data_IF_547034811225
#
_entry.id   IF_547034811225
#
_cell.length_a   1.000
_cell.length_b   1.000
_cell.length_c   1.000
_cell.angle_alpha   90.00
_cell.angle_beta   90.00
_cell.angle_gamma   90.00
#
_symmetry.space_group_name_H-M   'P 1'
#
loop_
_entity.id
_entity.type
_entity.pdbx_description
1 polymer ?
#
# COMPACT_ATOMS: atom_id res chain seq x y z
N UNK A 1 -19.17 -4.06 -12.14
CA UNK A 1 -17.88 -3.81 -12.78
C UNK A 1 -16.73 -3.66 -11.89
N UNK A 2 -15.89 -4.21 -11.44
CA UNK A 2 -14.65 -4.04 -10.60
C UNK A 2 -13.99 -2.91 -12.01
N UNK A 3 -13.57 -1.84 -11.34
CA UNK A 3 -12.74 -0.57 -11.79
C UNK A 3 -11.03 -1.84 -12.00
N UNK A 4 -10.75 -1.59 -13.14
CA UNK A 4 -9.48 -2.21 -13.57
C UNK A 4 -8.70 -1.09 -13.80
N UNK A 5 -7.97 -1.46 -12.75
CA UNK A 5 -6.56 -0.31 -12.44
C UNK A 5 -5.76 -0.58 -13.71
N UNK A 6 -5.66 0.66 -14.19
CA UNK A 6 -4.96 0.56 -15.63
C UNK A 6 -3.01 1.13 -14.51
N UNK A 7 -2.43 0.37 -15.23
CA UNK A 7 -0.91 0.66 -14.58
C UNK A 7 -0.12 0.92 -16.08
N UNK A 8 0.70 1.45 -15.84
CA UNK A 8 1.52 2.44 -16.94
C UNK A 8 2.71 2.14 -16.29
N UNK A 9 3.52 0.94 -16.91
CA UNK A 9 4.78 1.02 -17.31
C UNK A 9 5.75 1.74 -17.97
N UNK A 10 7.19 2.50 -17.56
CA UNK A 10 8.10 3.18 -18.81
C UNK A 10 9.15 2.87 -18.16
N UNK A 11 10.11 2.21 -18.72
CA UNK A 11 11.54 1.52 -18.18
C UNK A 11 12.12 1.36 -19.70
N UNK A 12 13.55 1.88 -19.06
CA UNK A 12 14.81 1.53 -20.14
C UNK A 12 14.98 0.19 -20.30
N UNK A 13 15.07 -0.47 -19.29
CA UNK A 13 14.97 -2.12 -19.66
C UNK A 13 13.77 -3.04 -19.56
N UNK A 14 13.99 -3.18 -20.99
CA UNK A 14 12.72 -3.69 -21.38
C UNK A 14 12.58 -5.32 -20.94
N UNK A 15 13.31 -5.92 -20.33
CA UNK A 15 13.52 -7.26 -20.17
C UNK A 15 12.95 -7.05 -18.70
N UNK A 16 13.05 -6.48 -17.72
CA UNK A 16 12.56 -6.44 -16.20
C UNK A 16 11.35 -5.76 -16.35
N UNK A 17 11.11 -5.10 -17.62
CA UNK A 17 9.31 -4.39 -17.59
C UNK A 17 8.40 -5.52 -18.17
N UNK A 18 9.01 -6.27 -18.94
CA UNK A 18 8.46 -7.17 -19.42
C UNK A 18 7.89 -8.19 -18.43
N UNK A 19 9.10 -8.56 -17.80
CA UNK A 19 8.96 -9.91 -16.30
C UNK A 19 7.76 -9.41 -15.38
N UNK A 20 7.70 -8.05 -15.01
CA UNK A 20 6.58 -7.14 -14.18
C UNK A 20 5.53 -7.43 -14.69
N UNK A 21 5.53 -6.60 -16.01
CA UNK A 21 4.42 -6.83 -16.47
C UNK A 21 3.39 -7.29 -16.80
N UNK A 22 3.79 -9.08 -17.17
CA UNK A 22 3.36 -10.10 -16.80
C UNK A 22 3.36 -10.80 -15.72
N UNK A 23 3.57 -10.40 -14.62
CA UNK A 23 3.01 -10.50 -13.36
C UNK A 23 1.99 -9.92 -12.68
N UNK A 24 1.65 -8.35 -12.86
CA UNK A 24 0.28 -7.70 -13.39
C UNK A 24 -0.68 -8.63 -14.04
N UNK A 25 -0.23 -8.97 -15.41
CA UNK A 25 -1.52 -9.07 -15.94
C UNK A 25 -1.87 -10.41 -15.32
N UNK A 26 -1.10 -11.56 -14.61
CA UNK A 26 -1.48 -12.34 -13.82
C UNK A 26 -2.63 -12.03 -12.86
N UNK A 27 -2.42 -10.87 -11.85
CA UNK A 27 -2.69 -10.73 -11.21
C UNK A 27 -4.37 -9.66 -11.34
N UNK A 28 -4.43 -9.49 -12.59
CA UNK A 28 -5.70 -9.09 -12.71
C UNK A 28 -5.41 -7.22 -13.18
N UNK A 29 -4.36 -6.70 -13.16
CA UNK A 29 -4.24 -5.87 -13.48
C UNK A 29 -4.33 -5.00 -15.22
N UNK A 30 -4.26 -4.26 -15.58
CA UNK A 30 -5.09 -3.48 -17.12
C UNK A 30 -3.33 -3.11 -17.05
N UNK A 31 -2.24 -3.78 -17.84
CA UNK A 31 -0.80 -3.29 -17.93
C UNK A 31 -0.53 -2.69 -19.21
N UNK A 32 0.08 -1.30 -19.79
CA UNK A 32 0.59 -0.78 -21.09
C UNK A 32 2.05 -0.63 -20.48
N UNK A 33 2.52 -0.69 -21.36
CA UNK A 33 3.90 -0.20 -21.47
C UNK A 33 3.96 1.30 -22.42
N UNK A 34 4.52 1.71 -21.85
CA UNK A 34 4.74 3.18 -22.26
C UNK A 34 6.26 2.90 -23.11
N UNK A 35 6.21 3.12 -24.52
CA UNK A 35 7.39 3.01 -25.65
C UNK A 35 8.10 4.52 -26.06
N UNK A 36 7.56 5.78 -25.77
CA UNK A 36 8.63 6.66 -26.19
C UNK A 36 7.69 7.80 -25.60
N UNK A 37 8.05 9.24 -25.49
CA UNK A 37 7.54 10.38 -24.95
C UNK A 37 6.36 10.56 -25.69
N UNK A 38 6.15 10.62 -26.76
CA UNK A 38 4.88 11.31 -27.23
C UNK A 38 4.10 10.12 -26.93
N UNK A 39 4.23 8.93 -27.27
CA UNK A 39 3.12 7.52 -26.16
C UNK A 39 2.75 7.94 -25.24
N UNK A 40 3.67 8.74 -24.36
CA UNK A 40 3.48 8.96 -22.66
C UNK A 40 2.41 10.01 -22.65
N UNK A 41 2.55 10.85 -23.59
CA UNK A 41 1.63 12.26 -23.36
C UNK A 41 0.09 11.55 -23.90
N UNK A 42 0.04 10.79 -25.13
CA UNK A 42 -1.22 10.36 -25.15
C UNK A 42 -1.88 9.41 -24.15
N UNK A 43 -0.95 8.47 -23.42
CA UNK A 43 -1.59 7.77 -22.22
C UNK A 43 -2.40 8.55 -21.22
N UNK A 44 -1.41 9.91 -21.17
CA UNK A 44 -1.39 10.72 -19.76
C UNK A 44 -2.92 11.74 -19.99
N UNK A 45 -3.25 11.95 -21.28
CA UNK A 45 -4.32 12.96 -21.79
C UNK A 45 -5.67 13.01 -21.98
N UNK A 46 -5.35 11.17 -22.55
CA UNK A 46 -6.45 10.29 -22.78
C UNK A 46 -7.32 9.64 -20.99
N UNK A 47 -8.57 10.46 -21.18
CA UNK A 47 -8.99 9.58 -19.91
C UNK A 47 -9.70 7.65 -20.03
N UNK A 48 -9.48 7.37 -21.00
CA UNK A 48 -10.02 6.27 -21.60
C UNK A 48 -8.30 5.55 -21.17
N UNK A 49 -7.15 5.49 -21.05
CA UNK A 49 -5.91 5.21 -21.01
C UNK A 49 -5.36 5.50 -19.49
N UNK A 50 -5.99 6.84 -19.35
CA UNK A 50 -4.95 7.64 -18.26
C UNK A 50 -4.39 6.68 -16.88
N UNK A 51 -3.39 6.42 -16.45
CA UNK A 51 -2.93 5.44 -15.59
C UNK A 51 -3.62 5.93 -14.28
N UNK A 52 -4.01 4.81 -13.43
CA UNK A 52 -4.40 5.03 -12.04
C UNK A 52 -2.96 4.69 -11.24
N UNK A 53 -2.14 3.93 -11.53
CA UNK A 53 -0.81 4.13 -11.45
C UNK A 53 0.58 3.95 -12.55
N UNK A 54 1.29 5.01 -12.55
CA UNK A 54 2.01 5.15 -13.40
C UNK A 54 3.50 4.72 -12.80
N UNK A 55 4.39 3.95 -13.38
CA UNK A 55 5.76 3.52 -12.71
C UNK A 55 6.74 3.47 -13.82
N UNK A 56 7.73 4.73 -13.09
CA UNK A 56 8.57 5.54 -14.07
C UNK A 56 10.02 5.01 -13.51
N UNK A 57 11.30 4.82 -14.50
CA UNK A 57 12.11 4.07 -14.29
C UNK A 57 12.83 5.07 -14.24
N UNK A 58 14.64 5.54 -13.33
CA UNK A 58 15.13 6.46 -13.37
C UNK A 58 16.27 6.49 -14.63
N UNK A 59 16.28 5.44 -14.86
CA UNK A 59 17.37 5.22 -16.71
C UNK A 59 16.92 5.44 -17.62
N UNK A 60 15.33 5.78 -17.66
CA UNK A 60 15.27 5.99 -18.57
C UNK A 60 15.84 7.67 -19.38
N UNK A 61 15.98 7.30 -20.47
CA UNK A 61 17.02 8.87 -21.27
C UNK A 61 15.98 9.73 -21.86
N UNK A 62 15.15 9.55 -22.18
CA UNK A 62 14.04 10.75 -23.06
C UNK A 62 13.30 11.43 -21.88
N UNK A 63 13.12 11.37 -20.69
CA UNK A 63 12.81 12.12 -19.85
C UNK A 63 13.17 12.32 -18.61
N UNK A 64 13.63 12.99 -17.77
CA UNK A 64 14.08 12.82 -15.80
C UNK A 64 12.40 12.32 -15.49
N UNK A 65 12.68 11.24 -14.94
CA UNK A 65 11.64 10.60 -14.40
C UNK A 65 10.96 11.46 -13.03
N UNK A 66 12.00 12.22 -12.67
CA UNK A 66 11.58 12.93 -11.09
C UNK A 66 11.10 14.18 -11.06
N UNK A 67 11.24 14.99 -12.50
CA UNK A 67 10.64 16.48 -13.26
C UNK A 67 9.33 15.85 -13.25
N UNK A 68 8.87 14.78 -14.52
CA UNK A 68 8.28 14.50 -14.80
C UNK A 68 6.79 13.86 -13.71
N UNK A 69 7.44 13.31 -12.71
CA UNK A 69 6.45 13.70 -11.58
C UNK A 69 6.21 14.46 -10.79
N UNK A 70 6.68 15.78 -10.38
CA UNK A 70 6.72 16.38 -10.46
C UNK A 70 5.41 17.29 -10.90
N UNK A 71 5.75 17.43 -12.18
CA UNK A 71 4.72 18.11 -13.45
C UNK A 71 3.37 17.40 -13.22
N UNK A 72 3.37 16.36 -13.43
CA UNK A 72 1.56 15.47 -13.07
C UNK A 72 1.03 15.50 -11.84
N UNK A 73 2.03 15.73 -10.67
CA UNK A 73 1.70 16.26 -9.40
C UNK A 73 1.04 17.24 -9.50
N UNK A 74 1.64 18.34 -10.19
CA UNK A 74 1.53 19.93 -9.95
C UNK A 74 -0.08 20.05 -10.65
N UNK A 75 -0.22 19.82 -12.03
CA UNK A 75 -0.90 19.78 -13.27
C UNK A 75 -2.41 19.74 -12.57
N UNK A 76 -2.08 17.81 -11.81
CA UNK A 76 -3.69 17.37 -11.48
C UNK A 76 -4.20 17.08 -9.84
N UNK A 77 -3.84 18.27 -9.44
CA UNK A 77 -4.17 17.51 -7.75
C UNK A 77 -4.73 16.99 -6.96
N UNK A 78 -6.04 16.78 -7.84
CA UNK A 78 -6.79 16.00 -7.39
C UNK A 78 -7.40 14.66 -8.09
N UNK A 79 -6.41 14.63 -9.31
CA UNK A 79 -6.57 13.11 -10.11
C UNK A 79 -5.48 12.75 -11.00
N UNK A 80 -4.45 13.20 -9.97
CA UNK A 80 -3.13 12.38 -10.43
C UNK A 80 -2.93 11.21 -10.41
N UNK A 81 -2.33 9.93 -10.90
CA UNK A 81 -1.66 9.50 -11.05
C UNK A 81 -1.24 8.88 -9.58
N UNK A 82 -1.22 7.52 -9.12
CA UNK A 82 -0.18 7.60 -8.20
C UNK A 82 1.14 7.16 -8.67
N UNK A 83 2.27 7.69 -8.80
CA UNK A 83 3.48 7.50 -9.00
C UNK A 83 4.66 6.57 -8.22
N UNK A 84 5.00 5.01 -8.91
CA UNK A 84 6.17 4.50 -8.59
C UNK A 84 7.18 4.97 -9.30
N UNK A 85 8.16 5.43 -8.83
CA UNK A 85 9.96 5.57 -9.02
C UNK A 85 10.67 4.26 -8.58
N UNK A 86 11.08 4.16 -9.77
CA UNK A 86 12.11 2.64 -9.54
C UNK A 86 13.46 3.11 -10.26
N UNK A 87 14.71 2.54 -8.99
CA UNK A 87 15.87 3.29 -9.27
C UNK A 87 17.17 2.55 -8.44
N UNK A 88 18.32 2.60 -9.05
CA UNK A 88 19.32 2.04 -8.32
C UNK A 88 19.33 2.50 -6.87
N UNK A 89 20.67 1.42 -6.20
CA UNK A 89 20.86 1.84 -4.64
C UNK A 89 21.83 2.82 -4.28
N UNK A 90 22.48 3.23 -5.28
CA UNK A 90 23.79 4.52 -5.15
C UNK A 90 22.54 6.00 -4.93
N UNK A 91 21.67 5.80 -5.01
CA UNK A 91 21.21 7.22 -5.11
C UNK A 91 20.24 7.46 -3.74
N UNK A 92 20.59 7.36 -2.87
CA UNK A 92 19.75 7.42 -1.71
C UNK A 92 19.18 9.11 -1.47
N UNK A 93 19.60 9.68 -1.88
CA UNK A 93 19.67 11.35 -2.33
C UNK A 93 18.16 11.77 -3.27
N UNK A 94 18.56 10.70 -4.20
CA UNK A 94 17.36 10.77 -5.49
C UNK A 94 16.16 10.12 -5.22
N UNK A 95 16.30 9.29 -3.94
CA UNK A 95 15.03 8.51 -3.33
C UNK A 95 14.36 9.61 -2.52
N UNK A 96 14.97 10.13 -1.77
CA UNK A 96 14.22 11.71 -1.22
C UNK A 96 13.89 12.30 -1.61
N UNK A 97 14.87 12.54 -2.62
CA UNK A 97 13.80 13.43 -3.74
C UNK A 97 12.83 13.40 -3.92
N UNK A 98 12.66 11.97 -4.82
CA UNK A 98 11.64 11.71 -5.40
C UNK A 98 10.18 11.79 -4.51
N UNK A 99 10.49 11.29 -3.44
CA UNK A 99 9.59 11.01 -2.19
C UNK A 99 9.03 12.71 -2.00
N UNK A 100 9.43 13.57 -2.03
CA UNK A 100 9.32 15.05 -1.60
C UNK A 100 8.84 15.85 -3.25
N UNK A 101 9.04 15.50 -3.97
CA UNK A 101 8.51 15.84 -5.37
C UNK A 101 7.28 15.32 -5.68
N UNK A 102 6.62 14.62 -5.05
CA UNK A 102 5.23 13.92 -4.67
C UNK A 102 5.46 12.53 -5.51
N UNK A 103 6.18 11.51 -5.34
CA UNK A 103 6.25 9.96 -5.81
C UNK A 103 5.45 9.55 -4.80
N UNK A 104 4.67 8.94 -4.96
CA UNK A 104 4.17 7.77 -3.70
C UNK A 104 4.91 6.72 -2.97
N UNK A 105 5.62 5.92 -3.83
CA UNK A 105 6.69 5.11 -3.51
C UNK A 105 7.86 5.54 -4.41
N UNK A 106 8.97 4.76 -3.83
CA UNK A 106 10.29 4.69 -4.30
C UNK A 106 10.56 3.29 -4.46
N UNK A 107 11.44 2.45 -5.02
CA UNK A 107 11.13 0.87 -5.37
C UNK A 107 13.13 1.17 -5.97
N UNK A 108 13.92 0.39 -5.03
CA UNK A 108 15.45 0.11 -5.43
C UNK A 108 15.43 -1.27 -6.12
N UNK A 109 16.18 -1.43 -7.27
CA UNK A 109 16.97 -2.26 -8.27
C UNK A 109 17.44 -3.26 -7.18
N UNK A 110 17.25 -4.35 -7.94
CA UNK A 110 16.45 -5.33 -8.62
C UNK A 110 15.22 -5.39 -8.09
N UNK A 111 14.32 -4.99 -8.71
CA UNK A 111 12.71 -5.26 -8.49
C UNK A 111 12.30 -6.82 -8.26
N UNK A 112 12.12 -6.70 -7.15
CA UNK A 112 11.40 -8.43 -6.89
C UNK A 112 9.75 -8.12 -7.31
N UNK A 113 9.13 -9.46 -8.20
CA UNK A 113 8.09 -9.62 -8.47
C UNK A 113 7.01 -8.93 -7.53
N UNK A 114 7.22 -9.96 -6.68
CA UNK A 114 6.45 -10.10 -5.86
C UNK A 114 5.94 -8.92 -4.39
N UNK A 115 7.28 -8.15 -4.24
CA UNK A 115 7.37 -7.21 -3.43
C UNK A 115 6.97 -5.66 -4.26
N UNK A 116 7.16 -5.99 -5.65
CA UNK A 116 6.55 -5.01 -6.19
C UNK A 116 4.96 -4.63 -6.27
N UNK A 117 4.35 -6.06 -6.53
CA UNK A 117 2.69 -6.62 -6.82
C UNK A 117 2.50 -6.04 -4.66
N UNK A 118 2.84 -6.12 -4.39
CA UNK A 118 2.55 -5.65 -3.22
C UNK A 118 2.21 -4.04 -2.79
N UNK A 119 2.99 -3.32 -3.43
CA UNK A 119 3.00 -1.70 -3.12
C UNK A 119 2.20 -1.42 -4.59
N UNK A 120 2.16 -1.88 -5.64
CA UNK A 120 0.84 -1.39 -6.55
C UNK A 120 -0.57 -1.79 -5.89
N UNK A 121 -0.83 -3.18 -5.01
CA UNK A 121 -1.67 -3.27 -4.62
C UNK A 121 -2.37 -1.89 -3.56
N UNK A 122 -1.09 -1.86 -2.72
CA UNK A 122 -1.46 -0.55 -1.99
C UNK A 122 -2.15 0.85 -2.47
N UNK A 123 -1.58 0.89 -3.56
CA UNK A 123 -1.92 1.95 -4.17
C UNK A 123 -2.91 2.02 -4.90
N UNK A 124 -3.36 0.72 -5.50
CA UNK A 124 -4.29 0.62 -5.89
C UNK A 124 -5.69 0.59 -5.37
N UNK A 125 -4.98 0.06 -4.05
CA UNK A 125 -6.29 0.35 -2.92
C UNK A 125 -6.70 1.74 -2.46
N UNK A 126 -5.76 2.60 -2.37
CA UNK A 126 -5.61 3.86 -1.80
C UNK A 126 -6.54 4.88 -3.32
N UNK A 127 -6.30 4.11 -4.53
CA UNK A 127 -7.37 4.96 -5.54
C UNK A 127 -8.62 4.56 -5.41
N UNK A 128 -9.12 3.48 -5.20
CA UNK A 128 -10.24 2.84 -5.12
C UNK A 128 -11.14 3.87 -3.84
N UNK A 129 -10.02 3.96 -2.73
CA UNK A 129 -11.00 5.23 -1.72
C UNK A 129 -11.39 6.79 -1.99
N UNK A 130 -10.48 7.07 -3.05
CA UNK A 130 -10.30 8.76 -3.63
C UNK A 130 -11.39 8.64 -4.57
N UNK A 131 -11.96 7.54 -5.11
CA UNK A 131 -13.04 7.64 -6.68
C UNK A 131 -14.09 7.05 -5.54
N UNK A 132 -15.26 7.67 -5.41
CA UNK A 132 -16.72 6.43 -5.15
C UNK A 132 -16.95 5.61 -6.06
N UNK A 133 -16.26 4.17 -5.91
CA UNK A 133 -16.55 3.12 -6.39
C UNK A 133 -16.21 1.97 -5.68
N UNK A 134 -16.80 1.57 -4.69
CA UNK A 134 -16.61 0.47 -3.72
C UNK A 134 -15.98 -0.88 -4.89
N UNK A 135 -14.69 -0.43 -4.46
CA UNK A 135 -14.43 -2.33 -5.34
C UNK A 135 -14.35 -3.11 -4.36
N UNK A 136 -15.51 -4.17 -4.53
CA UNK A 136 -15.89 -5.21 -3.52
C UNK A 136 -14.70 -5.92 -3.25
N UNK A 137 -13.60 -5.84 -2.50
CA UNK A 137 -12.89 -6.85 -1.61
C UNK A 137 -13.91 -7.78 -0.66
N UNK A 138 -13.84 -8.84 -1.13
CA UNK A 138 -14.07 -9.51 -0.37
C UNK A 138 -13.94 -9.75 1.13
N UNK A 139 -14.49 -8.77 1.66
CA UNK A 139 -13.78 -9.12 3.24
C UNK A 139 -12.72 -7.85 3.45
N UNK A 140 -13.10 -6.17 3.26
CA UNK A 140 -12.70 -4.92 3.34
C UNK A 140 -12.39 -4.49 4.46
N UNK A 141 -10.96 -5.26 4.55
CA UNK A 141 -9.98 -4.34 5.90
C UNK A 141 -9.11 -4.40 5.92
N UNK A 142 -8.76 -2.87 6.08
CA UNK A 142 -7.84 -2.34 5.97
C UNK A 142 -7.54 -1.26 7.10
N UNK A 143 -5.72 -0.65 7.60
CA UNK A 143 -4.99 0.13 8.26
C UNK A 143 -4.66 1.25 7.99
N UNK A 144 -5.36 2.46 7.84
CA UNK A 144 -4.47 3.69 7.22
C UNK A 144 -3.72 4.11 8.73
N UNK A 145 -2.74 3.65 8.42
CA UNK A 145 -1.32 4.55 9.69
C UNK A 145 -1.30 5.84 9.72
N UNK A 146 -1.27 6.63 8.10
CA UNK A 146 -1.06 8.02 8.52
C UNK A 146 -2.13 8.80 9.45
N UNK A 147 -3.15 8.37 9.29
CA UNK A 147 -4.00 9.18 9.17
C UNK A 147 -5.01 8.52 10.75
N UNK A 148 -4.44 7.36 11.17
CA UNK A 148 -4.85 6.77 12.24
C UNK A 148 -6.50 5.89 12.09
N UNK A 149 -6.83 5.61 11.34
CA UNK A 149 -7.81 5.02 11.13
C UNK A 149 -8.31 3.42 10.25
N UNK A 150 -9.14 2.87 10.51
CA UNK A 150 -9.27 1.61 10.47
C UNK A 150 -10.67 1.43 9.50
N UNK A 151 -10.44 0.88 8.25
CA UNK A 151 -11.84 0.83 7.17
C UNK A 151 -12.06 -0.58 7.37
N UNK A 152 -13.03 -1.05 7.18
CA UNK A 152 -13.69 -2.55 7.60
C UNK A 152 -15.22 -2.22 6.53
N UNK A 153 -15.66 -3.27 5.96
CA UNK A 153 -16.92 -3.30 5.11
C UNK A 153 -17.63 -1.81 4.61
N UNK A 154 -16.45 -1.14 4.54
CA UNK A 154 -16.86 0.49 3.70
C UNK A 154 -16.90 1.54 4.87
N UNK A 155 -17.06 1.08 5.72
CA UNK A 155 -16.85 2.55 7.20
C UNK A 155 -15.64 2.29 7.94
N UNK A 156 -15.54 3.33 8.04
CA UNK A 156 -14.38 3.97 8.68
C UNK A 156 -14.25 3.97 10.32
N UNK A 157 -13.30 3.92 11.24
CA UNK A 157 -13.11 3.48 12.45
C UNK A 157 -12.23 4.30 12.69
N UNK A 158 -12.66 5.42 13.71
CA UNK A 158 -11.27 5.66 14.13
C UNK A 158 -11.18 5.16 15.81
N UNK A 159 -10.20 3.73 16.31
CA UNK A 159 -9.44 3.55 17.61
C UNK A 159 -8.66 4.69 18.31
N UNK A 160 -8.92 4.51 19.80
CA UNK A 160 -8.35 4.95 20.92
C UNK A 160 -6.76 4.69 20.41
N UNK A 161 -5.52 5.53 20.30
CA UNK A 161 -4.40 5.43 20.05
C UNK A 161 -3.81 3.90 20.37
N UNK A 162 -4.41 3.34 21.16
CA UNK A 162 -3.43 2.04 21.86
C UNK A 162 -4.13 0.90 21.37
N UNK A 163 -5.26 0.82 20.81
CA UNK A 163 -6.19 -0.13 20.00
C UNK A 163 -5.40 -0.10 18.60
N UNK A 164 -5.49 1.26 18.11
CA UNK A 164 -4.86 1.13 16.82
C UNK A 164 -3.32 0.91 17.03
N UNK A 165 -2.48 1.09 17.29
CA UNK A 165 -1.23 0.70 18.02
C UNK A 165 -1.32 -1.29 17.81
N UNK A 166 -2.06 -1.68 18.54
CA UNK A 166 -2.20 -2.89 19.01
C UNK A 166 -3.03 -3.66 17.90
N UNK A 167 -3.99 -3.00 16.94
CA UNK A 167 -4.28 -3.73 15.98
C UNK A 167 -3.39 -3.49 14.62
N UNK A 168 -2.70 -2.39 14.46
CA UNK A 168 -1.44 -2.16 13.48
C UNK A 168 -0.39 -3.11 13.66
N UNK A 169 -0.14 -3.62 15.08
CA UNK A 169 0.90 -5.08 15.20
C UNK A 169 0.69 -6.02 14.41
N UNK A 170 -0.79 -5.83 14.85
CA UNK A 170 -1.23 -7.53 14.04
C UNK A 170 -1.24 -7.54 12.85
N UNK A 171 -1.58 -6.26 12.30
CA UNK A 171 -1.88 -6.21 10.39
C UNK A 171 -0.10 -6.25 9.72
N UNK A 172 0.56 -5.83 10.64
CA UNK A 172 1.72 -5.35 9.88
C UNK A 172 2.86 -6.57 9.59
N UNK A 173 2.57 -7.96 10.76
CA UNK A 173 2.77 -9.10 10.55
C UNK A 173 1.71 -10.35 10.46
N UNK A 174 1.02 -10.22 9.54
CA UNK A 174 0.04 -11.49 9.64
C UNK A 174 0.49 -12.69 9.55
N UNK A 175 -0.01 -13.80 9.92
CA UNK A 175 -0.28 -15.11 10.77
C UNK A 175 0.74 -15.51 11.87
N UNK A 176 1.42 -14.10 12.38
CA UNK A 176 2.15 -14.36 13.78
C UNK A 176 1.44 -13.92 15.15
N UNK A 177 0.90 -15.25 15.95
CA UNK A 177 0.80 -15.03 17.63
C UNK A 177 1.61 -14.27 17.87
N UNK A 178 1.23 -13.09 18.68
CA UNK A 178 2.39 -12.23 19.75
C UNK A 178 1.99 -12.75 20.86
N UNK A 179 2.44 -12.93 21.74
CA UNK A 179 2.51 -13.29 23.51
C UNK A 179 2.03 -11.85 23.80
N UNK A 180 1.41 -11.78 25.17
CA UNK A 180 1.33 -10.82 26.12
C UNK A 180 2.53 -9.58 26.43
N UNK A 181 3.48 -11.32 26.39
CA UNK A 181 5.09 -10.11 26.84
C UNK A 181 5.76 -9.67 25.86
N UNK A 182 5.64 -10.06 24.70
CA UNK A 182 5.46 -9.86 23.18
C UNK A 182 4.93 -8.17 22.80
N UNK A 183 3.73 -8.36 23.21
CA UNK A 183 3.10 -7.06 23.18
C UNK A 183 3.34 -5.97 23.89
N UNK A 184 3.96 -6.76 25.13
CA UNK A 184 3.98 -5.01 25.73
C UNK A 184 5.14 -4.33 25.95
N UNK A 185 6.10 -5.12 25.09
CA UNK A 185 7.25 -4.75 24.82
C UNK A 185 7.52 -3.40 24.17
N UNK A 186 6.77 -4.41 22.87
CA UNK A 186 6.75 -3.40 21.79
C UNK A 186 5.60 -2.24 21.67
N UNK A 187 4.50 -2.39 22.38
CA UNK A 187 3.79 -1.10 22.56
C UNK A 187 4.06 -0.18 23.70
N UNK A 188 4.77 -0.72 25.06
CA UNK A 188 4.47 0.07 26.10
C UNK A 188 6.32 0.36 26.58
N UNK A 189 7.18 -0.90 26.39
CA UNK A 189 8.56 -0.81 26.48
C UNK A 189 8.65 -1.32 27.93
N UNK A 190 8.06 -2.15 28.15
CA UNK A 190 7.55 -2.39 29.41
C UNK A 190 7.14 -4.15 29.82
N UNK A 191 7.57 -4.82 30.76
CA UNK A 191 7.22 -6.33 30.65
C UNK A 191 5.97 -6.47 31.42
N UNK A 192 5.68 -5.29 32.36
CA UNK A 192 5.14 -5.06 33.70
C UNK A 192 3.37 -6.10 33.48
N UNK A 193 3.15 -7.00 34.64
CA UNK A 193 2.13 -7.86 34.59
C UNK A 193 0.48 -6.95 34.87
N UNK A 194 0.70 -6.02 34.73
CA UNK A 194 -0.27 -4.95 34.83
C UNK A 194 -0.35 -4.42 33.03
N UNK A 195 0.31 -4.46 32.94
CA UNK A 195 0.21 -4.09 31.13
C UNK A 195 -0.51 -5.44 30.26
N UNK A 196 -0.07 -6.44 31.01
CA UNK A 196 -0.29 -7.86 30.33
C UNK A 196 -2.00 -7.53 30.29
N UNK A 197 -2.54 -7.55 31.71
CA UNK A 197 -4.48 -7.20 31.61
C UNK A 197 -4.92 -6.30 30.96
N UNK A 198 -3.73 -5.08 30.99
CA UNK A 198 -4.42 -4.17 29.95
C UNK A 198 -4.41 -4.29 28.41
N UNK A 199 -3.77 -4.94 27.78
CA UNK A 199 -4.15 -6.17 26.38
C UNK A 199 -5.03 -6.46 26.40
N UNK A 200 -5.71 -7.26 27.52
CA UNK A 200 -6.93 -8.37 27.37
C UNK A 200 -7.99 -7.29 27.22
N UNK A 201 -8.22 -5.99 28.02
CA UNK A 201 -9.24 -5.00 28.00
C UNK A 201 -9.05 -4.09 26.39
N UNK A 202 -7.84 -4.09 25.75
CA UNK A 202 -7.89 -3.37 24.49
C UNK A 202 -8.59 -4.85 23.45
N UNK A 203 -8.22 -5.42 23.54
CA UNK A 203 -8.38 -6.54 22.72
C UNK A 203 -9.77 -7.05 22.28
N UNK A 204 -10.45 -6.74 24.20
CA UNK A 204 -11.97 -6.69 23.97
C UNK A 204 -12.33 -5.61 23.50
N UNK A 205 -12.15 -4.10 23.36
CA UNK A 205 -12.42 -3.30 22.71
C UNK A 205 -12.66 -3.31 21.51
N UNK A 206 -11.47 -3.18 21.06
CA UNK A 206 -11.07 -3.65 19.80
C UNK A 206 -12.35 -4.86 18.79
N UNK A 207 -12.85 -5.61 19.97
CA UNK A 207 -13.46 -6.83 19.34
C UNK A 207 -14.94 -6.23 19.27
N UNK A 208 -15.36 -5.49 20.43
CA UNK A 208 -16.88 -4.41 20.91
C UNK A 208 -16.68 -3.64 19.12
N UNK A 209 -15.87 -2.44 18.83
CA UNK A 209 -15.74 -2.04 17.82
C UNK A 209 -15.67 -2.57 16.15
N UNK A 210 -14.82 -2.94 16.06
CA UNK A 210 -14.97 -4.21 14.77
C UNK A 210 -15.02 -5.35 14.76
N UNK A 211 -16.00 -6.30 15.60
CA UNK A 211 -16.30 -7.65 15.58
C UNK A 211 -15.33 -8.57 16.24
N UNK A 212 -15.80 -9.27 16.71
CA UNK A 212 -15.20 -10.69 17.21
C UNK A 212 -14.42 -11.28 16.83
N UNK A 213 -14.63 -11.86 15.50
CA UNK A 213 -13.60 -12.48 14.51
C UNK A 213 -12.29 -11.80 14.19
N UNK A 214 -12.27 -10.59 13.62
CA UNK A 214 -11.32 -9.85 13.30
C UNK A 214 -9.93 -10.29 14.07
N UNK A 215 -9.61 -10.70 15.56
CA UNK A 215 -8.58 -10.60 16.19
C UNK A 215 -8.60 -12.17 16.61
N UNK A 216 -7.72 -14.05 16.00
CA UNK A 216 -7.83 -14.92 16.97
C UNK A 216 -6.75 -14.87 18.38
N UNK A 217 -7.65 -15.40 19.10
CA UNK A 217 -7.07 -15.79 20.66
C UNK A 217 -6.92 -17.52 20.22
N UNK A 218 -5.14 -17.55 20.67
CA UNK A 218 -4.80 -19.13 20.79
C UNK A 218 -4.89 -19.03 22.31
N UNK A 219 -5.23 -19.86 22.91
CA UNK A 219 -5.90 -19.57 24.19
C UNK A 219 -4.54 -19.99 24.57
N UNK A 220 -3.76 -19.68 26.15
CA UNK A 220 -2.53 -20.31 26.86
C UNK A 220 -1.32 -19.88 25.79
N UNK A 221 -1.42 -18.71 24.75
CA UNK A 221 -0.57 -17.94 24.08
C UNK A 221 -0.58 -16.68 24.08
N UNK A 222 -1.60 -16.18 23.15
CA UNK A 222 -1.40 -15.10 22.39
C UNK A 222 -2.62 -14.67 21.42
N UNK A 223 -2.14 -13.19 21.01
CA UNK A 223 -3.25 -13.00 20.08
C UNK A 223 -2.46 -12.41 18.62
N UNK A 224 -3.21 -12.24 17.73
CA UNK A 224 -3.16 -11.82 16.20
C UNK A 224 -4.04 -12.03 15.21
N UNK A 225 -4.39 -11.75 13.85
CA UNK A 225 -5.07 -11.09 13.54
C UNK A 225 -5.66 -12.48 12.80
N UNK A 226 -7.17 -12.77 12.83
CA UNK A 226 -7.80 -13.31 11.83
C UNK A 226 -7.67 -13.39 10.38
N UNK A 227 -7.15 -13.90 9.44
CA UNK A 227 -7.27 -13.75 8.53
C UNK A 227 -8.20 -14.17 7.58
N UNK A 228 -8.75 -15.46 8.71
CA UNK A 228 -10.04 -16.16 7.74
C UNK A 228 -11.73 -15.00 8.19
N UNK A 229 -11.27 -14.19 8.69
CA UNK A 229 -12.14 -13.26 9.04
C UNK A 229 -11.93 -11.76 8.13
N UNK A 230 -11.37 -11.76 7.24
CA UNK A 230 -10.68 -10.99 6.37
C UNK A 230 -11.38 -10.74 4.64
#
# INVERSE_FOLDING_TARGET
>A
MQAIHTIVTWFEDKTEEAKLGEYLRKHGYKHIVCRDKVHFDELIENPATAPSILVLDLNIKEVDAILTCNEIKNQNKNNSPFIIIIGDKAEEYTHVTALDLGADDYIVKPVKPQVFLKRVEALAWRKGMNGHAAVQAKHGFFIDAERHVVLLDEQTFELPKKEFELLNLFYSVPNKIFTREEIAVLLWKEESIARQRTIDVHIRNIRKTLGKDLIKTVKGFGYGLNRSAL
#
